data_IF_253621041489
#
_entry.id   IF_253621041489
#
_cell.length_a   1.000
_cell.length_b   1.000
_cell.length_c   1.000
_cell.angle_alpha   90.00
_cell.angle_beta   90.00
_cell.angle_gamma   90.00
#
_symmetry.space_group_name_H-M   'P 1'
#
loop_
_entity.id
_entity.type
_entity.pdbx_description
1 polymer ?
#
# COMPACT_ATOMS: atom_id res chain seq x y z
N UNK A 1 -9.83 11.70 6.76
CA UNK A 1 -10.60 11.08 7.65
C UNK A 1 -11.54 12.39 8.45
N UNK A 2 -12.30 11.92 8.61
CA UNK A 2 -13.81 12.67 9.56
C UNK A 2 -12.43 12.66 10.57
N UNK A 3 -12.89 13.90 11.30
CA UNK A 3 -11.76 14.52 12.19
C UNK A 3 -12.80 14.36 13.51
N UNK A 4 -11.95 12.76 13.97
CA UNK A 4 -12.47 12.22 15.40
C UNK A 4 -12.60 13.81 16.59
N UNK A 5 -13.73 13.56 17.28
CA UNK A 5 -14.19 14.55 18.14
C UNK A 5 -13.75 13.54 19.82
N UNK A 6 -13.00 14.70 20.82
CA UNK A 6 -12.45 13.98 21.79
C UNK A 6 -13.24 14.71 22.45
N UNK A 7 -14.45 13.80 23.28
CA UNK A 7 -15.26 14.96 24.71
C UNK A 7 -13.89 14.97 25.58
N UNK A 8 -14.51 16.66 26.54
CA UNK A 8 -13.52 16.91 27.73
C UNK A 8 -14.17 17.74 27.94
N UNK A 9 -14.34 17.66 29.69
CA UNK A 9 -14.67 18.85 30.08
C UNK A 9 -13.98 20.33 30.04
N UNK A 10 -14.33 21.17 29.87
CA UNK A 10 -13.45 22.58 29.59
C UNK A 10 -14.15 23.04 31.31
N UNK A 11 -13.24 23.67 31.90
CA UNK A 11 -13.06 24.66 33.41
C UNK A 11 -13.72 26.24 32.63
N UNK A 12 -14.95 26.80 33.41
CA UNK A 12 -15.20 27.62 33.11
C UNK A 12 -14.34 28.71 33.75
N UNK A 13 -13.48 29.68 33.21
CA UNK A 13 -12.83 31.32 33.34
C UNK A 13 -13.40 31.84 32.93
N UNK A 14 -14.48 32.62 33.68
CA UNK A 14 -14.53 34.01 33.63
C UNK A 14 -15.72 34.29 34.41
N UNK A 15 -15.29 35.85 34.97
CA UNK A 15 -16.13 36.70 35.51
C UNK A 15 -16.84 37.41 35.32
N UNK A 16 -18.25 37.11 34.68
CA UNK A 16 -19.26 38.12 33.99
C UNK A 16 -19.91 38.87 35.57
N UNK A 17 -20.62 40.07 34.95
CA UNK A 17 -21.56 40.78 35.89
C UNK A 17 -22.23 40.94 35.89
N UNK A 18 -23.41 40.07 37.15
CA UNK A 18 -24.28 39.41 37.26
C UNK A 18 -25.90 40.18 37.51
N UNK A 19 -25.76 41.27 37.04
CA UNK A 19 -26.93 41.90 37.36
C UNK A 19 -28.46 42.07 36.54
N UNK A 20 -28.30 40.83 36.24
CA UNK A 20 -29.59 40.61 35.14
C UNK A 20 -29.97 39.33 35.11
N UNK A 21 -31.37 38.87 36.18
CA UNK A 21 -31.92 37.79 35.89
C UNK A 21 -32.67 37.08 37.36
N UNK A 22 -33.99 38.17 37.63
CA UNK A 22 -34.22 38.11 39.00
C UNK A 22 -36.13 38.18 39.12
N UNK A 23 -36.70 37.21 37.83
CA UNK A 23 -37.87 36.80 37.77
C UNK A 23 -38.26 35.65 36.53
N UNK A 24 -37.61 34.72 36.86
CA UNK A 24 -37.44 33.65 36.57
C UNK A 24 -38.14 32.49 37.33
N UNK A 25 -39.34 31.64 37.32
CA UNK A 25 -39.55 30.68 37.73
C UNK A 25 -38.97 29.25 37.30
N UNK A 26 -38.47 28.81 38.31
CA UNK A 26 -37.35 27.76 38.22
C UNK A 26 -38.17 26.03 38.64
N UNK A 27 -38.33 25.51 37.56
CA UNK A 27 -38.82 23.57 37.92
C UNK A 27 -38.12 23.00 37.52
N UNK A 28 -37.56 21.92 39.11
CA UNK A 28 -36.57 21.10 39.05
C UNK A 28 -36.96 19.79 38.70
N UNK A 29 -36.54 18.88 38.07
CA UNK A 29 -37.06 17.54 37.60
C UNK A 29 -35.60 16.78 38.17
N UNK A 30 -35.22 15.85 39.20
CA UNK A 30 -34.11 14.94 39.29
C UNK A 30 -34.44 13.65 38.68
N UNK A 31 -33.41 13.36 37.50
CA UNK A 31 -33.51 12.29 36.51
C UNK A 31 -32.50 11.24 37.21
N UNK A 32 -33.30 9.77 37.19
CA UNK A 32 -32.21 8.81 37.44
C UNK A 32 -32.59 7.47 36.92
N UNK A 33 -32.07 6.58 36.77
CA UNK A 33 -31.96 5.41 35.52
C UNK A 33 -32.69 4.48 36.25
N UNK A 34 -33.26 4.51 37.31
CA UNK A 34 -34.04 3.39 37.94
C UNK A 34 -35.30 3.67 38.20
N UNK A 35 -35.97 4.75 37.92
CA UNK A 35 -37.33 5.31 37.98
C UNK A 35 -37.32 6.48 36.27
N UNK A 36 -38.50 6.01 35.72
CA UNK A 36 -38.42 6.34 34.74
C UNK A 36 -40.14 7.85 34.74
N UNK A 37 -40.45 8.13 36.35
CA UNK A 37 -41.17 8.70 36.70
C UNK A 37 -41.04 10.59 36.38
N UNK A 38 -39.98 10.75 36.43
CA UNK A 38 -39.47 12.20 35.97
C UNK A 38 -39.62 12.52 34.70
N UNK A 39 -39.92 11.51 33.96
CA UNK A 39 -40.47 12.12 32.28
C UNK A 39 -41.49 12.62 31.97
N UNK A 40 -42.92 12.01 33.05
CA UNK A 40 -44.05 12.60 32.83
C UNK A 40 -44.31 13.80 33.23
N UNK A 41 -43.37 13.96 34.92
CA UNK A 41 -42.71 15.49 35.27
C UNK A 41 -42.56 16.02 34.35
N UNK A 42 -41.47 15.75 33.44
CA UNK A 42 -41.29 16.80 32.49
C UNK A 42 -41.94 17.19 31.19
N UNK A 43 -42.72 16.02 31.10
CA UNK A 43 -43.89 16.68 29.79
C UNK A 43 -44.60 17.54 30.47
N UNK A 44 -45.32 17.66 31.28
CA UNK A 44 -46.05 18.13 32.36
C UNK A 44 -45.54 19.82 32.53
N UNK A 45 -44.42 20.00 32.34
CA UNK A 45 -43.71 21.05 32.50
C UNK A 45 -43.32 21.75 30.66
N UNK A 46 -43.27 20.71 29.99
CA UNK A 46 -42.92 20.98 28.58
C UNK A 46 -44.88 21.63 27.99
N UNK A 47 -45.55 20.97 28.08
CA UNK A 47 -46.68 21.15 27.77
C UNK A 47 -47.27 22.39 28.06
N UNK A 48 -47.30 23.48 28.84
CA UNK A 48 -47.71 24.56 29.43
C UNK A 48 -47.59 25.66 28.26
N UNK A 49 -48.70 26.12 28.01
CA UNK A 49 -48.87 27.08 27.03
C UNK A 49 -48.83 28.19 27.71
N UNK A 50 -47.86 28.43 27.05
CA UNK A 50 -46.78 30.32 27.31
C UNK A 50 -47.96 31.16 28.12
N UNK A 51 -47.59 31.37 29.63
CA UNK A 51 -48.09 32.70 30.60
C UNK A 51 -47.04 33.24 31.11
N UNK A 52 -46.78 34.31 29.65
CA UNK A 52 -45.77 35.45 30.52
C UNK A 52 -44.84 35.32 31.17
N UNK A 53 -44.07 34.26 31.90
CA UNK A 53 -42.99 34.48 33.15
C UNK A 53 -42.31 33.59 32.07
N UNK A 54 -40.80 34.20 32.41
CA UNK A 54 -39.86 33.23 32.24
C UNK A 54 -39.41 31.85 32.79
N UNK A 55 -39.90 30.49 32.41
CA UNK A 55 -39.99 29.60 32.97
C UNK A 55 -38.46 29.02 32.82
N UNK A 56 -37.87 28.18 33.28
CA UNK A 56 -36.66 27.69 33.44
C UNK A 56 -37.01 26.22 34.21
N UNK A 57 -36.33 24.74 33.02
CA UNK A 57 -36.59 23.80 33.58
C UNK A 57 -35.19 23.36 34.05
N UNK A 58 -35.00 23.13 35.05
CA UNK A 58 -33.17 22.68 35.38
C UNK A 58 -33.54 20.96 35.75
N UNK A 59 -32.77 20.12 34.93
CA UNK A 59 -32.74 18.47 34.53
C UNK A 59 -31.68 18.60 35.68
N UNK A 60 -31.64 17.41 36.68
CA UNK A 60 -30.82 17.50 37.73
C UNK A 60 -30.28 15.81 37.86
N UNK A 61 -29.02 15.53 37.88
CA UNK A 61 -28.37 13.97 37.85
C UNK A 61 -27.53 14.24 39.30
N UNK A 62 -27.76 12.87 39.68
CA UNK A 62 -27.21 13.12 41.55
C UNK A 62 -26.48 11.82 41.17
N UNK A 63 -25.00 11.48 41.71
CA UNK A 63 -24.63 10.33 42.03
C UNK A 63 -24.60 9.36 40.65
N UNK A 64 -25.21 9.20 39.91
CA UNK A 64 -25.20 8.32 38.43
C UNK A 64 -24.93 9.08 36.96
N UNK A 65 -23.58 8.63 37.27
CA UNK A 65 -22.32 8.49 36.09
C UNK A 65 -22.92 8.50 34.64
N UNK A 66 -23.71 7.61 34.68
CA UNK A 66 -24.42 6.78 33.46
C UNK A 66 -25.94 7.19 33.02
N UNK A 67 -26.18 8.18 33.63
CA UNK A 67 -27.64 8.39 33.02
C UNK A 67 -27.76 9.02 31.51
N UNK A 68 -26.80 9.57 31.10
CA UNK A 68 -27.14 10.04 29.57
C UNK A 68 -27.81 11.01 29.92
N UNK A 69 -27.60 12.15 30.83
CA UNK A 69 -28.37 13.43 31.42
C UNK A 69 -27.71 14.26 29.60
N UNK A 70 -26.70 14.44 29.66
CA UNK A 70 -25.76 15.25 28.29
C UNK A 70 -26.61 15.02 27.51
N UNK A 71 -26.69 13.79 26.66
CA UNK A 71 -27.07 13.46 25.84
C UNK A 71 -28.95 13.90 25.80
N UNK A 72 -29.76 13.66 26.47
CA UNK A 72 -31.13 13.91 26.55
C UNK A 72 -31.01 15.43 26.57
N UNK A 73 -30.56 16.04 27.24
CA UNK A 73 -31.00 17.49 27.10
C UNK A 73 -30.55 18.10 25.84
N UNK A 74 -29.07 17.47 25.18
CA UNK A 74 -28.82 17.91 24.00
C UNK A 74 -29.79 17.43 22.97
N UNK A 75 -30.78 16.49 23.23
CA UNK A 75 -31.90 16.22 22.49
C UNK A 75 -33.44 16.78 22.63
N UNK A 76 -33.85 17.29 23.37
CA UNK A 76 -34.93 17.80 23.96
C UNK A 76 -34.38 19.57 23.69
N UNK A 77 -33.37 20.34 24.09
CA UNK A 77 -32.71 21.47 23.18
C UNK A 77 -33.08 22.07 21.68
N UNK A 78 -33.25 20.85 21.16
CA UNK A 78 -33.15 21.11 19.69
C UNK A 78 -35.04 20.90 19.42
N UNK A 79 -36.05 20.48 20.18
CA UNK A 79 -37.32 20.41 20.23
C UNK A 79 -38.08 22.27 20.29
N UNK A 80 -39.24 22.04 20.03
CA UNK A 80 -39.77 23.32 20.26
C UNK A 80 -39.80 23.43 21.77
N UNK A 81 -39.64 24.76 22.11
CA UNK A 81 -39.88 24.74 23.61
C UNK A 81 -38.67 24.81 24.30
N UNK A 82 -37.51 23.82 24.01
CA UNK A 82 -36.27 23.50 24.25
C UNK A 82 -35.55 24.18 24.90
N UNK A 83 -35.54 25.75 24.73
CA UNK A 83 -34.43 26.57 24.77
C UNK A 83 -34.49 26.97 26.60
N UNK A 84 -35.73 26.95 27.20
CA UNK A 84 -35.85 26.85 28.83
C UNK A 84 -35.28 25.75 29.19
N UNK A 85 -34.49 24.74 29.07
CA UNK A 85 -34.51 23.72 29.55
C UNK A 85 -32.69 23.96 29.57
N UNK A 86 -32.17 23.75 31.35
CA UNK A 86 -31.64 23.97 31.97
C UNK A 86 -30.99 22.21 32.17
N UNK A 87 -29.25 21.83 32.05
CA UNK A 87 -29.37 20.63 32.98
C UNK A 87 -28.30 20.71 34.29
N UNK A 88 -28.29 20.23 35.41
CA UNK A 88 -27.01 20.06 36.56
C UNK A 88 -26.68 18.61 36.41
N UNK A 89 -25.43 18.55 36.16
CA UNK A 89 -24.59 17.02 36.24
C UNK A 89 -23.86 16.83 37.44
N UNK A 90 -24.31 16.30 38.21
CA UNK A 90 -23.53 16.63 40.21
C UNK A 90 -22.77 15.25 39.50
N UNK A 91 -21.43 14.97 39.04
CA UNK A 91 -20.33 14.08 38.92
C UNK A 91 -19.54 13.98 40.79
N UNK A 92 -19.38 15.36 41.02
CA UNK A 92 -18.34 15.07 42.35
C UNK A 92 -19.13 14.36 43.44
N UNK A 93 -18.69 13.57 44.00
CA UNK A 93 -19.53 12.86 45.08
C UNK A 93 -18.91 13.60 46.18
N UNK A 94 -18.40 14.26 46.43
CA UNK A 94 -18.33 15.57 47.91
C UNK A 94 -19.14 16.61 47.56
N UNK A 95 -19.72 16.53 46.57
CA UNK A 95 -20.70 17.93 46.26
C UNK A 95 -21.93 17.65 47.63
N UNK A 96 -22.52 18.94 48.03
CA UNK A 96 -23.44 18.95 48.48
C UNK A 96 -24.93 18.59 47.56
N UNK A 97 -25.75 17.85 47.97
CA UNK A 97 -26.97 17.79 47.15
C UNK A 97 -27.65 18.64 46.68
N UNK A 98 -28.51 18.71 45.16
CA UNK A 98 -28.78 19.49 44.54
C UNK A 98 -29.89 20.57 45.55
N UNK A 99 -29.01 21.38 45.77
CA UNK A 99 -30.48 22.93 46.44
C UNK A 99 -30.51 23.75 45.64
N UNK A 100 -31.58 24.77 45.60
CA UNK A 100 -31.42 26.24 45.26
C UNK A 100 -31.08 27.16 46.35
N UNK A 101 -31.02 26.77 47.70
CA UNK A 101 -29.91 27.22 48.80
C UNK A 101 -29.04 27.54 48.80
N UNK A 102 -28.36 26.38 47.70
CA UNK A 102 -26.65 26.19 48.31
C UNK A 102 -25.90 26.77 47.09
N UNK A 103 -24.82 28.35 47.50
CA UNK A 103 -24.30 28.86 46.95
C UNK A 103 -23.42 28.55 45.98
N UNK A 104 -23.31 27.09 45.80
CA UNK A 104 -22.39 26.64 45.15
C UNK A 104 -23.08 26.06 43.48
N UNK A 105 -24.42 26.13 43.50
CA UNK A 105 -25.29 25.96 42.68
C UNK A 105 -26.06 27.27 42.40
N UNK A 106 -25.96 28.35 43.37
CA UNK A 106 -26.61 29.37 42.92
C UNK A 106 -25.89 30.21 41.38
N UNK A 107 -24.49 30.32 42.49
CA UNK A 107 -23.23 31.54 41.45
C UNK A 107 -23.29 30.51 39.93
N UNK A 108 -23.37 29.35 39.28
CA UNK A 108 -23.53 28.34 38.44
C UNK A 108 -24.55 28.69 37.45
N UNK A 109 -25.48 28.35 38.28
CA UNK A 109 -27.19 29.18 37.67
C UNK A 109 -27.00 30.23 37.01
N UNK A 110 -26.88 31.18 37.78
CA UNK A 110 -26.84 32.83 37.14
C UNK A 110 -26.17 32.81 36.30
N UNK A 111 -25.44 31.72 35.64
CA UNK A 111 -24.41 31.91 34.42
C UNK A 111 -25.48 31.73 33.15
N UNK A 112 -26.72 31.10 33.61
CA UNK A 112 -27.56 30.40 32.26
C UNK A 112 -27.07 29.49 31.38
N UNK A 113 -25.98 28.84 31.70
CA UNK A 113 -25.74 28.22 30.76
C UNK A 113 -26.37 26.62 30.68
N UNK A 114 -26.40 26.05 29.47
CA UNK A 114 -27.57 24.74 28.93
C UNK A 114 -27.07 23.60 29.71
N UNK A 115 -25.63 23.91 29.89
CA UNK A 115 -25.41 22.46 30.09
C UNK A 115 -24.09 22.79 31.41
N UNK A 116 -24.55 22.12 32.63
CA UNK A 116 -23.78 22.27 33.93
C UNK A 116 -23.30 21.41 34.07
N UNK A 117 -21.68 21.06 34.15
CA UNK A 117 -21.37 19.63 35.15
C UNK A 117 -20.14 20.34 36.08
N UNK A 118 -20.23 19.73 37.32
CA UNK A 118 -19.53 19.63 38.09
C UNK A 118 -18.74 18.26 38.84
N UNK A 119 -17.51 18.60 38.80
CA UNK A 119 -16.28 17.32 38.75
C UNK A 119 -16.08 17.25 40.08
N UNK A 120 -14.63 16.93 40.28
CA UNK A 120 -14.16 16.75 41.92
C UNK A 120 -13.37 17.96 42.12
N UNK A 121 -13.71 18.43 42.99
CA UNK A 121 -13.02 19.26 44.20
C UNK A 121 -13.64 20.53 43.46
N UNK A 122 -15.25 20.48 43.45
CA UNK A 122 -16.05 21.05 42.93
C UNK A 122 -16.14 22.41 41.74
N UNK A 123 -15.01 21.87 41.04
CA UNK A 123 -15.04 22.47 39.57
C UNK A 123 -16.17 22.67 38.59
N UNK A 124 -16.87 23.48 37.75
CA UNK A 124 -17.78 23.60 36.93
C UNK A 124 -17.12 23.12 35.78
N UNK A 125 -17.22 22.91 34.50
CA UNK A 125 -17.50 23.06 33.19
C UNK A 125 -18.74 22.30 32.20
N UNK A 126 -18.40 21.73 31.23
CA UNK A 126 -19.37 21.68 30.32
C UNK A 126 -18.20 20.25 29.46
N UNK A 127 -18.99 19.22 28.84
CA UNK A 127 -18.18 18.49 27.56
C UNK A 127 -18.46 19.13 26.30
N UNK A 128 -17.07 19.15 25.80
CA UNK A 128 -16.72 19.69 24.66
C UNK A 128 -15.92 19.09 23.42
N UNK A 129 -16.21 19.47 21.96
CA UNK A 129 -15.73 18.53 21.19
C UNK A 129 -14.45 18.78 21.05
N UNK A 130 -13.23 19.00 20.83
CA UNK A 130 -12.03 19.12 21.11
C UNK A 130 -11.72 18.52 19.29
N UNK A 131 -11.25 19.10 18.16
CA UNK A 131 -10.84 18.30 17.39
C UNK A 131 -9.70 17.38 17.72
N UNK A 132 -9.15 16.04 16.97
CA UNK A 132 -7.97 14.78 17.66
C UNK A 132 -6.83 16.09 16.97
N UNK A 133 -6.27 15.44 17.47
CA UNK A 133 -4.77 16.61 16.19
C UNK A 133 -4.07 15.66 15.51
N UNK A 134 -3.67 15.85 14.41
CA UNK A 134 -2.89 15.42 13.41
C UNK A 134 -2.32 14.23 13.73
N UNK A 135 -2.22 13.34 12.55
CA UNK A 135 -1.50 11.83 13.39
C UNK A 135 -0.01 12.43 13.21
N UNK A 136 0.93 12.74 13.55
CA UNK A 136 2.09 12.84 13.88
C UNK A 136 3.12 11.21 13.68
N UNK A 137 4.51 11.40 12.46
CA UNK A 137 4.92 10.11 12.41
C UNK A 137 5.60 9.80 14.09
N UNK A 138 5.85 8.46 14.25
CA UNK A 138 6.53 7.87 15.33
C UNK A 138 7.51 6.71 14.80
N UNK A 139 8.47 6.57 15.64
CA UNK A 139 9.36 6.00 15.63
C UNK A 139 8.64 4.80 16.71
N UNK A 140 8.84 3.29 14.80
CA UNK A 140 8.50 2.16 15.60
C UNK A 140 9.91 0.94 15.23
N UNK A 141 9.92 -0.02 15.65
CA UNK A 141 10.64 -0.55 15.98
C UNK A 141 10.54 -1.56 14.08
N UNK A 142 9.02 -2.26 13.88
CA UNK A 142 9.19 -2.22 12.80
C UNK A 142 8.00 -1.76 11.96
N UNK A 143 7.87 -1.37 10.48
CA UNK A 143 7.24 -0.84 9.54
C UNK A 143 7.28 -1.17 8.19
N UNK A 144 6.21 -1.30 7.66
CA UNK A 144 6.25 -1.68 6.19
C UNK A 144 5.13 -0.55 5.26
N UNK A 145 5.50 -0.09 3.91
CA UNK A 145 5.04 0.86 3.41
C UNK A 145 3.72 -0.12 2.66
N UNK A 146 2.31 0.24 2.86
CA UNK A 146 0.93 0.45 2.53
C UNK A 146 0.35 1.36 1.46
N UNK A 147 -0.59 1.13 0.80
CA UNK A 147 -1.55 1.93 -0.21
C UNK A 147 -2.77 2.47 0.78
N UNK A 148 -2.71 3.52 1.43
CA UNK A 148 -4.22 3.56 2.04
C UNK A 148 -5.15 4.14 1.35
N UNK A 149 -5.26 4.48 -0.19
CA UNK A 149 -6.38 4.17 -0.94
C UNK A 149 -5.78 3.70 -2.52
N UNK A 150 -7.12 2.76 -2.89
CA UNK A 150 -6.12 1.97 -3.88
C UNK A 150 -6.22 2.96 -5.07
N UNK A 151 -4.98 2.88 -6.29
CA UNK A 151 -5.30 3.90 -6.84
C UNK A 151 -4.37 5.31 -7.23
N UNK A 152 -4.63 5.86 -5.47
CA UNK A 152 -3.84 7.83 -5.25
C UNK A 152 -2.61 7.16 -5.09
N UNK A 153 -1.05 6.96 -5.53
CA UNK A 153 0.17 6.87 -5.49
C UNK A 153 0.14 7.97 -3.62
N UNK A 154 -0.22 9.20 -3.77
CA UNK A 154 -0.22 9.89 -2.44
C UNK A 154 -0.58 9.48 -0.99
N UNK A 155 -0.93 8.42 -1.22
CA UNK A 155 -1.43 7.78 0.05
C UNK A 155 -0.46 6.25 0.33
N UNK A 156 0.60 6.17 -0.26
CA UNK A 156 1.34 5.32 0.33
C UNK A 156 2.48 6.03 1.28
N UNK A 157 2.33 5.31 2.72
CA UNK A 157 3.09 5.84 3.71
C UNK A 157 3.63 4.79 4.26
N UNK A 158 4.48 4.68 5.43
CA UNK A 158 4.82 3.69 6.33
C UNK A 158 3.74 3.59 7.74
N UNK A 159 3.53 2.29 7.56
CA UNK A 159 2.53 1.95 8.71
C UNK A 159 3.46 0.68 9.47
N UNK A 160 3.04 1.06 11.06
CA UNK A 160 3.68 -0.12 12.06
C UNK A 160 3.34 -1.39 11.87
N UNK A 161 3.97 -2.39 11.96
CA UNK A 161 4.38 -3.77 11.56
C UNK A 161 3.89 -4.26 12.50
N UNK A 162 2.72 -5.31 12.82
CA UNK A 162 2.32 -6.36 13.71
C UNK A 162 3.58 -7.13 14.18
N UNK A 163 4.87 -7.43 13.63
CA UNK A 163 5.46 -8.18 13.76
C UNK A 163 5.85 -9.21 14.93
N UNK A 164 5.46 -8.59 15.99
CA UNK A 164 5.10 -9.44 17.36
C UNK A 164 4.71 -11.07 17.20
N UNK A 165 4.72 -11.17 16.09
CA UNK A 165 3.71 -12.65 16.10
C UNK A 165 5.03 -13.16 15.11
N UNK A 166 6.02 -12.87 14.82
CA UNK A 166 7.27 -14.10 14.77
C UNK A 166 7.29 -15.30 15.11
N UNK A 167 6.80 -16.64 14.78
CA UNK A 167 7.04 -17.57 15.58
C UNK A 167 8.91 -17.53 15.62
N UNK A 168 9.15 -18.53 17.02
CA UNK A 168 10.45 -19.11 17.28
C UNK A 168 11.30 -19.52 15.96
N UNK A 169 10.52 -20.39 15.26
CA UNK A 169 11.02 -20.85 14.13
C UNK A 169 11.54 -20.21 12.57
N UNK A 170 10.95 -19.47 12.72
CA UNK A 170 11.24 -18.46 11.60
C UNK A 170 12.07 -17.07 11.88
N UNK A 171 12.55 -17.36 12.99
CA UNK A 171 13.49 -16.07 13.45
C UNK A 171 14.75 -16.71 12.92
N UNK A 172 15.43 -17.85 12.23
CA UNK A 172 16.66 -17.83 11.28
C UNK A 172 16.39 -17.22 10.62
N UNK A 173 15.40 -16.84 9.64
CA UNK A 173 15.46 -16.51 8.43
C UNK A 173 14.92 -14.92 8.29
N UNK A 174 15.22 -14.58 9.50
CA UNK A 174 14.49 -12.99 9.49
C UNK A 174 15.91 -12.29 9.17
N UNK A 175 15.24 -11.63 8.09
CA UNK A 175 16.37 -10.40 7.23
C UNK A 175 16.06 -8.81 7.73
N UNK A 176 17.25 -8.34 7.70
CA UNK A 176 16.75 -6.82 8.24
C UNK A 176 16.96 -5.90 6.89
N UNK A 177 16.11 -5.52 6.30
CA UNK A 177 15.74 -4.99 4.99
C UNK A 177 16.51 -3.60 4.43
N UNK A 178 17.59 -3.34 3.85
CA UNK A 178 18.35 -2.39 3.56
C UNK A 178 17.85 -1.63 2.18
N UNK A 179 17.65 -2.85 0.83
CA UNK A 179 17.21 -2.09 -0.36
C UNK A 179 15.90 -2.90 -0.68
N UNK A 180 15.05 -2.44 -1.28
CA UNK A 180 13.76 -2.63 -2.02
C UNK A 180 13.41 -2.17 -3.03
N UNK A 181 13.58 -3.26 -4.23
CA UNK A 181 13.35 -2.33 -5.71
C UNK A 181 11.73 -2.33 -6.41
N UNK A 182 11.95 -1.82 -6.77
CA UNK A 182 10.14 -1.65 -7.59
C UNK A 182 10.04 -2.58 -8.75
N UNK A 183 9.23 -2.99 -8.84
CA UNK A 183 8.99 -3.86 -9.82
C UNK A 183 7.17 -3.08 -10.60
N UNK A 184 7.13 -3.39 -12.07
CA UNK A 184 5.62 -2.81 -12.94
C UNK A 184 4.58 -3.98 -12.09
N UNK A 185 4.85 -5.24 -11.40
CA UNK A 185 3.65 -5.73 -10.86
C UNK A 185 3.10 -4.58 -9.43
N UNK A 186 4.49 -3.70 -9.20
CA UNK A 186 3.59 -3.08 -7.31
C UNK A 186 3.34 -1.65 -8.49
N UNK A 187 3.86 -1.34 -9.46
CA UNK A 187 3.06 0.14 -9.61
C UNK A 187 1.59 -0.70 -10.23
N UNK A 188 1.60 -1.51 -10.78
CA UNK A 188 0.36 -1.75 -11.65
C UNK A 188 -1.20 -2.20 -10.58
N UNK A 189 -0.49 -2.58 -8.81
CA UNK A 189 -1.38 -2.94 -7.80
C UNK A 189 -1.81 -1.16 -7.58
N UNK A 190 -0.44 -0.88 -7.35
CA UNK A 190 -1.02 0.84 -6.82
C UNK A 190 -1.42 1.63 -7.62
N UNK A 191 -1.55 1.65 -9.15
CA UNK A 191 -1.80 2.58 -9.58
C UNK A 191 -3.60 1.87 -9.78
N UNK A 192 -3.88 1.14 -9.39
CA UNK A 192 -5.49 0.34 -9.42
C UNK A 192 -5.83 -0.79 -10.60
N UNK A 193 -4.56 -0.65 -11.35
CA UNK A 193 -4.63 -1.23 -12.81
C UNK A 193 -4.74 -3.19 -12.67
N UNK A 194 -4.41 -3.31 -11.71
CA UNK A 194 -4.18 -5.04 -11.73
C UNK A 194 -5.25 -4.96 -10.18
N UNK A 195 -5.88 -6.04 -10.34
CA UNK A 195 -6.73 -6.34 -8.76
C UNK A 195 -6.17 -7.75 -8.94
N UNK A 196 -5.47 -7.62 -7.93
CA UNK A 196 -4.95 -9.04 -7.56
C UNK A 196 -5.17 -8.82 -5.69
N UNK A 197 -6.75 -10.09 -5.62
CA UNK A 197 -7.20 -10.64 -4.18
C UNK A 197 -6.34 -11.62 -4.20
N UNK A 198 -5.58 -11.02 -3.24
CA UNK A 198 -4.72 -12.63 -2.22
C UNK A 198 -5.75 -13.15 -1.56
N UNK A 199 -6.56 -14.12 -1.78
CA UNK A 199 -7.26 -14.98 -0.73
C UNK A 199 -6.30 -15.34 0.23
N UNK A 200 -5.49 -15.52 0.42
CA UNK A 200 -4.84 -15.84 1.90
C UNK A 200 -3.45 -15.04 2.31
N UNK A 201 -3.86 -13.50 1.76
CA UNK A 201 -2.87 -12.60 2.45
C UNK A 201 -3.33 -12.44 4.01
N UNK A 202 -2.26 -12.96 5.02
CA UNK A 202 -2.63 -12.16 6.02
C UNK A 202 -3.31 -10.69 6.31
N UNK A 203 -4.30 -10.71 6.76
CA UNK A 203 -5.20 -9.43 6.82
C UNK A 203 -4.07 -8.62 7.24
N UNK A 204 -3.54 -7.63 6.77
CA UNK A 204 -2.66 -6.56 6.72
C UNK A 204 -1.63 -6.62 6.09
N UNK A 205 -1.34 -7.60 5.46
CA UNK A 205 -0.16 -7.77 4.52
C UNK A 205 -0.42 -6.88 3.09
N UNK A 206 0.89 -5.84 3.04
CA UNK A 206 0.71 -5.23 1.96
C UNK A 206 1.43 -6.06 0.55
N UNK A 207 0.32 -5.79 -0.29
CA UNK A 207 0.52 -6.53 -1.49
C UNK A 207 1.90 -5.86 -2.34
N UNK A 208 2.46 -4.90 -2.04
CA UNK A 208 3.63 -3.93 -2.98
C UNK A 208 5.02 -5.21 -2.14
N UNK A 209 6.21 -5.00 -3.28
CA UNK A 209 7.32 -5.43 -2.72
C UNK A 209 7.66 -7.01 -2.87
N UNK A 210 8.54 -7.65 -4.34
CA UNK A 210 8.57 -8.82 -4.73
C UNK A 210 9.88 -9.17 -4.41
N UNK A 211 11.02 -8.15 -3.75
CA UNK A 211 12.15 -8.63 -4.11
C UNK A 211 12.95 -7.72 -2.51
N UNK A 212 14.17 -8.42 -2.16
CA UNK A 212 14.53 -7.49 -1.02
C UNK A 212 16.39 -7.70 -0.88
N UNK A 213 16.91 -6.98 -0.39
CA UNK A 213 18.38 -7.18 -0.03
C UNK A 213 18.29 -6.71 1.23
N UNK A 214 19.58 -7.26 2.27
CA UNK A 214 18.96 -7.40 3.61
C UNK A 214 20.43 -7.74 4.29
N UNK A 215 20.30 -7.77 5.48
CA UNK A 215 21.39 -8.81 6.32
C UNK A 215 20.77 -9.66 7.20
N UNK A 216 20.78 -10.70 7.18
CA UNK A 216 20.49 -12.04 8.07
C UNK A 216 21.00 -11.87 9.35
N UNK A 217 20.59 -12.54 9.89
CA UNK A 217 20.98 -12.96 11.51
C UNK A 217 22.59 -12.73 11.74
N UNK A 218 23.50 -13.48 11.14
CA UNK A 218 24.55 -13.63 11.25
C UNK A 218 25.38 -12.33 10.48
N UNK A 219 24.84 -11.61 10.06
CA UNK A 219 25.15 -10.32 9.37
C UNK A 219 26.05 -10.84 8.04
N UNK A 220 25.14 -12.01 6.82
CA UNK A 220 25.36 -12.62 5.91
C UNK A 220 24.45 -11.19 5.06
N UNK A 221 25.47 -11.16 3.89
CA UNK A 221 24.78 -9.61 3.13
C UNK A 221 23.79 -11.03 1.92
N UNK A 222 22.45 -11.00 2.01
CA UNK A 222 21.28 -11.19 1.05
C UNK A 222 20.88 -10.95 0.66
N UNK A 223 20.30 -11.12 -0.29
CA UNK A 223 19.07 -10.79 -1.40
C UNK A 223 18.05 -11.95 -2.17
N UNK A 224 17.16 -11.49 -2.20
CA UNK A 224 16.18 -13.05 -2.50
C UNK A 224 14.72 -12.05 -2.65
N UNK A 225 13.35 -12.95 -3.33
CA UNK A 225 12.46 -12.98 -3.69
C UNK A 225 11.14 -12.54 -2.30
N UNK A 226 10.38 -12.21 -2.29
CA UNK A 226 9.01 -12.29 -1.42
C UNK A 226 7.91 -12.44 -2.70
N UNK A 227 6.91 -12.93 -2.36
CA UNK A 227 5.53 -13.03 -2.79
C UNK A 227 4.85 -11.70 -2.84
N UNK A 228 4.94 -10.93 -1.65
CA UNK A 228 4.17 -9.88 -1.30
C UNK A 228 4.90 -9.02 0.29
N UNK A 229 4.76 -7.93 0.64
CA UNK A 229 5.30 -7.41 1.33
C UNK A 229 6.77 -6.65 1.65
N UNK A 230 7.94 -6.88 0.60
CA UNK A 230 9.21 -6.73 0.64
C UNK A 230 9.15 -5.28 1.02
N UNK A 231 8.41 -4.71 0.76
CA UNK A 231 8.37 -2.82 0.95
C UNK A 231 8.60 -2.63 2.60
N UNK A 232 9.54 -3.23 3.89
CA UNK A 232 9.59 -3.57 4.98
C UNK A 232 10.62 -3.13 5.80
N UNK A 233 11.26 -2.72 6.95
CA UNK A 233 12.58 -2.75 7.47
C UNK A 233 12.63 -4.50 7.75
N UNK A 234 11.87 -5.07 7.78
CA UNK A 234 12.30 -6.93 8.52
C UNK A 234 11.56 -7.60 7.28
N UNK A 235 11.50 -8.69 7.32
CA UNK A 235 10.71 -9.82 6.60
C UNK A 235 11.36 -11.05 6.74
N UNK A 236 10.73 -12.23 6.56
CA UNK A 236 10.98 -13.48 6.52
C UNK A 236 11.25 -13.84 5.57
N UNK A 237 12.46 -14.68 4.82
CA UNK A 237 12.79 -14.78 3.55
C UNK A 237 12.55 -16.69 3.48
N UNK A 238 12.04 -16.94 2.29
CA UNK A 238 11.99 -18.34 1.63
C UNK A 238 13.51 -18.76 2.18
N UNK A 239 13.65 -19.79 2.38
CA UNK A 239 14.78 -20.93 1.82
C UNK A 239 15.57 -21.02 0.43
N UNK A 240 14.27 -21.20 -0.11
CA UNK A 240 15.09 -21.47 -1.64
C UNK A 240 14.58 -20.43 -2.53
N UNK A 241 14.77 -19.20 -2.21
CA UNK A 241 14.43 -17.90 -2.94
C UNK A 241 14.98 -17.13 -2.66
N UNK A 242 16.07 -17.28 -1.74
CA UNK A 242 17.23 -16.07 -1.40
C UNK A 242 18.68 -16.46 -1.74
N UNK A 243 19.62 -15.49 -2.57
CA UNK A 243 21.11 -16.00 -2.20
C UNK A 243 22.09 -14.84 -1.40
N UNK A 244 22.80 -15.67 -1.25
CA UNK A 244 24.68 -15.03 -0.88
C UNK A 244 24.72 -13.73 -1.92
N UNK A 245 25.13 -12.54 -1.51
CA UNK A 245 25.25 -11.56 -2.23
C UNK A 245 26.99 -11.89 -2.50
N UNK A 246 27.47 -11.73 -3.69
CA UNK A 246 28.62 -12.02 -4.06
C UNK A 246 29.51 -11.03 -3.35
N UNK A 247 30.84 -11.44 -2.85
CA UNK A 247 31.53 -10.36 -2.42
C UNK A 247 31.73 -8.90 -3.07
N UNK A 248 32.26 -9.29 -4.10
CA UNK A 248 32.66 -7.48 -5.04
C UNK A 248 30.84 -6.79 -5.23
N UNK A 249 29.99 -7.45 -4.81
CA UNK A 249 28.69 -6.29 -5.00
C UNK A 249 28.38 -5.60 -4.12
N UNK A 250 27.64 -4.23 -4.18
CA UNK A 250 27.39 -3.45 -3.36
C UNK A 250 25.51 -4.46 -3.12
N UNK A 251 25.63 -3.95 -1.76
CA UNK A 251 24.04 -4.47 -1.75
C UNK A 251 23.08 -3.46 -2.63
N UNK A 252 23.53 -2.21 -3.01
CA UNK A 252 22.53 -1.78 -4.25
C UNK A 252 22.54 -2.41 -5.82
N UNK A 253 23.79 -2.94 -5.64
CA UNK A 253 24.29 -3.81 -6.98
C UNK A 253 23.23 -5.22 -6.53
N UNK A 254 23.19 -5.76 -5.67
CA UNK A 254 22.64 -6.66 -5.38
C UNK A 254 21.06 -6.85 -5.71
N UNK A 255 20.36 -5.26 -5.22
CA UNK A 255 19.13 -4.80 -5.49
C UNK A 255 18.44 -4.95 -6.75
N UNK A 256 19.21 -5.56 -7.83
CA UNK A 256 18.61 -5.46 -9.31
C UNK A 256 18.76 -7.06 -9.96
N UNK A 257 18.54 -7.78 -9.33
CA UNK A 257 19.26 -8.63 -9.32
C UNK A 257 17.84 -10.20 -9.43
N UNK A 258 17.31 -9.79 -8.11
CA UNK A 258 16.58 -11.09 -7.73
C UNK A 258 15.11 -11.64 -8.78
N UNK A 259 14.85 -10.55 -8.99
CA UNK A 259 13.28 -10.44 -9.92
C UNK A 259 13.61 -10.56 -11.06
N UNK A 260 14.36 -10.05 -11.84
CA UNK A 260 14.77 -10.17 -13.36
C UNK A 260 15.69 -11.39 -13.61
N UNK A 261 16.67 -11.56 -13.05
CA UNK A 261 17.10 -13.09 -13.48
C UNK A 261 16.63 -14.07 -13.16
N UNK A 262 15.53 -14.10 -11.77
CA UNK A 262 14.62 -15.09 -11.78
C UNK A 262 13.69 -15.63 -13.04
N UNK A 263 13.36 -13.94 -13.56
CA UNK A 263 12.18 -14.11 -14.37
C UNK A 263 12.86 -14.73 -15.87
N UNK A 264 14.20 -14.16 -16.07
CA UNK A 264 14.70 -14.90 -17.23
C UNK A 264 15.24 -16.59 -17.14
N UNK A 265 15.81 -16.53 -16.26
CA UNK A 265 16.07 -17.77 -16.28
C UNK A 265 14.94 -18.92 -15.75
N UNK A 266 13.86 -18.79 -15.69
CA UNK A 266 12.71 -19.44 -15.41
C UNK A 266 11.96 -19.40 -16.57
N UNK A 267 12.10 -18.14 -17.38
CA UNK A 267 11.21 -18.00 -18.92
C UNK A 267 12.37 -18.08 -20.09
N UNK A 268 13.83 -18.34 -20.43
CA UNK A 268 14.60 -18.54 -21.26
C UNK A 268 14.94 -20.08 -21.35
N UNK A 269 15.47 -20.16 -19.59
CA UNK A 269 15.99 -21.86 -19.73
C UNK A 269 15.21 -22.99 -19.21
N UNK A 270 13.97 -22.67 -18.32
CA UNK A 270 13.41 -23.71 -18.01
C UNK A 270 12.14 -23.86 -19.01
N UNK A 271 11.27 -22.91 -19.39
CA UNK A 271 10.33 -22.91 -20.63
C UNK A 271 10.45 -22.97 -22.19
N UNK A 272 11.68 -22.12 -21.94
CA UNK A 272 11.87 -21.85 -23.45
C UNK A 272 13.07 -22.56 -24.08
N UNK A 273 14.11 -23.06 -22.88
CA UNK A 273 15.37 -23.76 -23.73
C UNK A 273 16.11 -23.34 -24.26
N UNK A 274 16.33 -22.19 -24.18
CA UNK A 274 17.54 -21.17 -25.38
C UNK A 274 18.52 -22.50 -25.11
N UNK A 275 19.12 -22.29 -26.10
CA UNK A 275 20.48 -22.92 -26.30
C UNK A 275 21.31 -21.91 -27.61
N UNK A 276 22.95 -22.14 -27.40
CA UNK A 276 23.70 -21.51 -28.39
C UNK A 276 23.48 -21.54 -29.40
N UNK A 277 23.39 -20.34 -30.39
CA UNK A 277 23.16 -20.28 -31.71
C UNK A 277 21.34 -20.08 -31.92
N UNK A 278 20.40 -20.34 -30.88
CA UNK A 278 19.37 -19.40 -31.11
C UNK A 278 19.01 -18.22 -31.33
N UNK A 279 18.33 -17.83 -32.34
CA UNK A 279 17.76 -16.36 -32.42
C UNK A 279 17.46 -16.22 -31.73
N UNK A 280 17.29 -14.79 -30.56
CA UNK A 280 16.26 -14.10 -29.80
C UNK A 280 16.08 -12.82 -29.17
N UNK A 281 14.33 -12.71 -29.68
CA UNK A 281 13.48 -11.14 -29.82
C UNK A 281 13.44 -10.59 -28.13
N UNK A 282 14.05 -9.74 -27.97
CA UNK A 282 13.65 -9.48 -26.64
C UNK A 282 13.54 -8.37 -26.77
N UNK A 283 12.32 -8.05 -25.93
CA UNK A 283 10.88 -6.25 -26.39
C UNK A 283 11.62 -5.81 -24.66
N UNK A 284 11.59 -4.74 -25.23
CA UNK A 284 11.84 -3.97 -23.88
C UNK A 284 13.24 -3.94 -23.49
N UNK A 285 14.58 -3.92 -24.67
CA UNK A 285 15.61 -4.55 -23.83
C UNK A 285 16.46 -3.41 -22.80
N UNK A 286 15.74 -1.97 -22.65
CA UNK A 286 16.50 -1.04 -21.37
C UNK A 286 15.97 -1.51 -20.71
N UNK A 287 14.71 -2.06 -20.27
CA UNK A 287 14.09 -2.30 -19.04
C UNK A 287 15.08 -3.33 -18.16
N UNK A 288 15.08 -3.64 -16.94
CA UNK A 288 15.72 -4.63 -15.93
C UNK A 288 15.44 -5.93 -16.73
N UNK A 289 14.57 -6.34 -17.04
CA UNK A 289 14.25 -7.80 -17.35
C UNK A 289 14.72 -8.10 -18.99
N UNK A 290 14.63 -6.90 -19.95
CA UNK A 290 15.65 -6.53 -20.84
C UNK A 290 16.68 -7.09 -20.67
N UNK A 291 17.31 -6.12 -19.78
CA UNK A 291 18.79 -6.28 -19.91
C UNK A 291 18.84 -7.85 -19.22
N UNK A 292 19.00 -8.19 -18.42
CA UNK A 292 19.48 -9.37 -17.45
C UNK A 292 18.91 -10.54 -18.96
N UNK A 293 17.62 -10.76 -19.39
CA UNK A 293 17.30 -11.33 -20.47
C UNK A 293 18.45 -10.94 -21.75
N UNK A 294 19.43 -10.01 -21.93
CA UNK A 294 20.43 -9.82 -23.02
C UNK A 294 21.81 -10.41 -22.19
N UNK A 295 21.93 -9.98 -21.08
CA UNK A 295 23.31 -10.79 -20.81
C UNK A 295 23.10 -12.24 -20.29
N UNK A 296 22.12 -12.91 -20.48
CA UNK A 296 22.03 -14.42 -20.49
C UNK A 296 22.13 -15.05 -21.77
N UNK A 297 21.41 -14.45 -23.03
CA UNK A 297 21.53 -14.80 -23.97
C UNK A 297 22.74 -14.15 -24.76
N UNK A 298 23.11 -13.54 -24.58
CA UNK A 298 24.65 -13.30 -25.11
C UNK A 298 25.94 -14.14 -24.17
N UNK A 299 25.80 -14.74 -23.16
CA UNK A 299 26.22 -15.42 -22.41
C UNK A 299 26.36 -16.86 -23.06
N UNK A 300 25.30 -17.14 -23.33
CA UNK A 300 24.61 -18.83 -23.56
C UNK A 300 24.97 -18.66 -25.50
N UNK A 301 25.49 -17.66 -26.14
CA UNK A 301 26.09 -17.18 -27.10
C UNK A 301 25.04 -17.61 -28.18
N UNK A 302 23.40 -16.80 -28.08
CA UNK A 302 22.34 -16.79 -28.71
C UNK A 302 22.84 -15.01 -29.98
N UNK A 303 21.77 -15.20 -30.71
CA UNK A 303 22.22 -14.22 -31.85
C UNK A 303 20.61 -13.27 -31.24
N UNK A 304 21.28 -12.05 -30.75
CA UNK A 304 20.30 -10.95 -29.88
C UNK A 304 19.64 -9.87 -31.11
N UNK A 305 18.65 -10.20 -30.50
CA UNK A 305 17.78 -9.06 -31.26
C UNK A 305 16.73 -8.35 -29.98
N UNK A 306 16.54 -6.99 -30.12
CA UNK A 306 16.00 -6.37 -29.29
C UNK A 306 14.91 -4.92 -29.79
N UNK A 307 14.27 -4.56 -28.98
CA UNK A 307 13.20 -3.57 -29.53
C UNK A 307 13.28 -2.23 -28.13
N UNK A 308 13.39 -1.17 -28.64
CA UNK A 308 13.64 0.26 -27.56
C UNK A 308 12.43 1.28 -28.16
N UNK A 309 12.04 2.15 -26.89
CA UNK A 309 11.18 3.23 -26.88
C UNK A 309 11.92 4.64 -27.21
N UNK A 310 13.31 5.13 -26.94
CA UNK A 310 13.86 6.09 -27.33
C UNK A 310 15.03 6.04 -28.56
N UNK A 311 15.45 6.99 -28.96
CA UNK A 311 17.13 7.06 -29.18
C UNK A 311 17.93 6.69 -28.21
N UNK A 312 17.71 7.42 -26.82
CA UNK A 312 18.71 7.79 -25.89
C UNK A 312 19.00 6.30 -25.27
N UNK A 313 17.41 5.67 -25.09
CA UNK A 313 17.28 4.09 -24.92
C UNK A 313 18.20 3.68 -25.94
N UNK A 314 18.70 3.54 -27.23
CA UNK A 314 19.08 2.87 -28.04
C UNK A 314 20.50 3.21 -27.96
N UNK A 315 20.58 4.29 -27.57
CA UNK A 315 22.39 4.42 -27.71
C UNK A 315 22.88 3.21 -26.17
N UNK A 316 22.10 3.69 -24.89
CA UNK A 316 22.40 2.79 -24.03
C UNK A 316 22.57 1.32 -24.19
N UNK A 317 21.38 1.13 -25.30
CA UNK A 317 22.25 -1.03 -25.49
C UNK A 317 23.21 -0.67 -26.27
N UNK A 318 23.44 -0.48 -27.42
CA UNK A 318 24.74 0.39 -28.07
C UNK A 318 26.07 0.17 -26.91
N UNK A 319 26.05 0.98 -26.28
CA UNK A 319 27.16 1.02 -25.60
C UNK A 319 27.37 -0.21 -24.27
N UNK A 320 26.41 -0.37 -23.59
CA UNK A 320 26.46 -1.66 -22.78
C UNK A 320 26.30 -2.99 -23.37
N UNK A 321 25.91 -3.22 -24.61
CA UNK A 321 25.89 -4.65 -25.35
C UNK A 321 26.38 -4.37 -26.79
N UNK A 322 27.93 -4.06 -26.93
CA UNK A 322 28.66 -3.61 -28.51
C UNK A 322 28.45 -5.01 -29.56
N UNK A 323 28.05 -5.76 -29.17
CA UNK A 323 28.23 -7.54 -29.56
C UNK A 323 27.01 -7.51 -30.20
N UNK A 324 25.43 -6.71 -29.87
CA UNK A 324 24.33 -6.88 -30.49
C UNK A 324 24.51 -5.49 -31.94
N UNK A 325 24.87 -5.54 -33.15
CA UNK A 325 24.59 -5.06 -34.05
C UNK A 325 23.70 -3.95 -34.04
N UNK A 326 23.85 -2.72 -34.85
CA UNK A 326 22.44 -1.94 -34.88
C UNK A 326 21.68 -2.12 -35.35
N UNK A 327 21.63 -2.47 -36.54
CA UNK A 327 20.48 -3.27 -37.23
C UNK A 327 19.59 -4.20 -36.61
N UNK A 328 20.47 -4.98 -35.93
CA UNK A 328 19.60 -5.85 -34.47
C UNK A 328 18.33 -5.10 -33.59
N UNK A 329 18.77 -3.65 -33.27
CA UNK A 329 17.59 -2.91 -32.82
C UNK A 329 16.51 -2.32 -33.18
N UNK A 330 15.64 -2.91 -33.16
CA UNK A 330 14.24 -2.24 -33.37
C UNK A 330 13.29 -0.96 -32.72
N UNK A 331 12.26 -0.49 -33.24
CA UNK A 331 11.31 0.30 -32.50
C UNK A 331 10.00 -0.73 -31.85
N UNK A 332 10.37 0.10 -30.29
CA UNK A 332 9.33 -0.54 -29.02
C UNK A 332 7.76 0.00 -29.85
N UNK A 333 7.60 1.11 -29.79
CA UNK A 333 6.43 2.22 -30.25
C UNK A 333 5.28 1.62 -31.35
N UNK A 334 6.15 0.99 -31.77
CA UNK A 334 5.18 0.54 -33.58
C UNK A 334 5.67 -1.06 -33.55
N UNK A 335 4.82 -1.37 -34.88
CA UNK A 335 5.17 -2.81 -35.21
C UNK A 335 6.66 -2.95 -35.98
N UNK A 336 7.05 -2.02 -36.26
CA UNK A 336 8.30 -2.04 -37.53
C UNK A 336 9.23 -2.84 -37.38
N UNK A 337 10.14 -3.45 -36.05
CA UNK A 337 10.64 -4.29 -35.38
C UNK A 337 10.01 -5.39 -36.25
N UNK A 338 8.89 -6.24 -36.87
CA UNK A 338 8.70 -6.94 -37.82
C UNK A 338 8.91 -7.24 -38.81
N UNK A 339 9.25 -6.02 -40.10
CA UNK A 339 10.17 -5.77 -40.45
C UNK A 339 11.63 -5.84 -40.36
N UNK A 340 11.91 -5.75 -39.39
CA UNK A 340 13.57 -5.22 -39.18
C UNK A 340 14.28 -6.80 -39.21
N UNK A 341 13.32 -7.80 -37.74
CA UNK A 341 13.53 -8.92 -38.09
C UNK A 341 13.45 -9.85 -39.42
N UNK A 342 12.27 -9.72 -40.06
CA UNK A 342 12.67 -10.27 -41.63
C UNK A 342 13.20 -10.40 -42.28
N UNK A 343 13.88 -9.11 -41.92
CA UNK A 343 15.38 -8.98 -43.61
C UNK A 343 16.27 -9.18 -42.91
N UNK A 344 16.94 -9.41 -41.26
CA UNK A 344 17.78 -9.79 -40.77
C UNK A 344 17.53 -10.79 -40.78
N UNK A 345 16.54 -12.06 -40.82
CA UNK A 345 16.54 -13.60 -40.56
C UNK A 345 16.06 -14.09 -42.14
N UNK A 346 16.46 -13.44 -43.21
CA UNK A 346 16.32 -13.58 -44.57
C UNK A 346 14.50 -14.24 -44.56
N UNK A 347 13.83 -14.10 -43.62
CA UNK A 347 12.52 -14.40 -43.72
C UNK A 347 12.13 -15.64 -43.00
N UNK A 348 13.41 -16.23 -42.01
CA UNK A 348 13.23 -17.41 -41.09
C UNK A 348 12.47 -16.95 -39.89
N UNK A 349 12.32 -15.82 -39.47
CA UNK A 349 12.22 -15.50 -38.11
C UNK A 349 13.26 -16.08 -36.94
N UNK A 350 12.62 -15.39 -35.26
CA UNK A 350 13.46 -16.05 -34.20
C UNK A 350 13.37 -17.37 -33.64
N UNK A 351 13.91 -17.78 -32.99
CA UNK A 351 13.84 -19.10 -32.08
C UNK A 351 13.24 -19.03 -30.82
N UNK A 352 13.09 -18.11 -30.04
CA UNK A 352 12.68 -17.31 -29.15
C UNK A 352 12.56 -16.29 -29.46
N UNK A 353 10.95 -16.15 -28.59
CA UNK A 353 10.37 -14.29 -28.35
C UNK A 353 10.37 -14.10 -26.98
N UNK A 354 10.71 -13.06 -26.25
CA UNK A 354 10.49 -12.97 -24.70
C UNK A 354 9.57 -11.63 -25.15
N UNK A 355 8.69 -11.79 -24.56
CA UNK A 355 7.56 -10.76 -25.12
C UNK A 355 6.66 -9.98 -23.56
N UNK A 356 6.88 -8.82 -23.73
CA UNK A 356 6.04 -7.89 -22.64
C UNK A 356 5.31 -6.72 -23.57
N UNK A 357 5.51 -6.56 -24.43
CA UNK A 357 4.20 -5.86 -25.62
C UNK A 357 3.02 -6.21 -25.20
N UNK A 358 1.83 -5.56 -25.92
CA UNK A 358 0.40 -5.50 -25.56
C UNK A 358 -0.23 -5.20 -27.31
N UNK A 359 -1.37 -6.05 -27.33
CA UNK A 359 -1.89 -6.09 -28.37
C UNK A 359 -1.32 -6.44 -30.12
N UNK A 360 -1.65 -5.52 -30.45
CA UNK A 360 -1.55 -5.39 -31.94
C UNK A 360 0.19 -5.98 -32.47
N UNK A 361 1.09 -5.29 -31.47
CA UNK A 361 2.72 -5.29 -31.02
C UNK A 361 3.27 -7.17 -30.12
N UNK A 362 1.75 -7.69 -29.59
CA UNK A 362 1.95 -8.98 -29.51
C UNK A 362 1.90 -9.72 -30.62
N UNK A 363 0.71 -9.60 -31.41
CA UNK A 363 0.83 -10.35 -32.83
C UNK A 363 1.81 -9.96 -33.53
N UNK A 364 2.55 -9.10 -33.87
CA UNK A 364 3.59 -8.95 -34.30
C UNK A 364 4.65 -9.83 -34.05
N UNK A 365 5.23 -9.70 -32.98
CA UNK A 365 6.01 -10.39 -32.00
C UNK A 365 5.85 -12.15 -32.60
N UNK A 366 4.03 -12.43 -32.92
CA UNK A 366 4.01 -14.09 -32.87
C UNK A 366 4.43 -14.11 -34.14
N UNK A 367 4.42 -13.28 -35.20
CA UNK A 367 4.64 -13.26 -36.84
C UNK A 367 6.45 -13.40 -36.65
N UNK A 368 6.95 -12.85 -36.08
CA UNK A 368 8.22 -13.03 -35.95
C UNK A 368 8.75 -14.06 -35.82
N UNK A 369 8.07 -15.31 -35.21
CA UNK A 369 8.33 -16.59 -34.54
C UNK A 369 8.49 -17.17 -36.16
N UNK A 370 10.02 -18.05 -35.99
CA UNK A 370 10.71 -19.32 -36.67
C UNK A 370 9.42 -20.52 -36.52
N UNK A 371 9.83 -21.42 -37.70
CA UNK A 371 9.38 -22.39 -37.27
C UNK A 371 9.48 -23.56 -36.23
N UNK A 372 8.62 -23.95 -35.23
CA UNK A 372 9.28 -24.41 -34.15
C UNK A 372 10.04 -23.35 -32.99
N UNK A 373 9.48 -22.53 -33.32
CA UNK A 373 9.72 -21.20 -32.37
C UNK A 373 8.97 -21.57 -30.91
N UNK A 374 9.56 -20.58 -29.78
CA UNK A 374 9.04 -20.36 -28.65
C UNK A 374 8.87 -19.33 -27.99
N UNK A 375 7.26 -18.79 -27.38
CA UNK A 375 6.82 -18.22 -27.46
C UNK A 375 6.51 -17.38 -25.85
N UNK A 376 7.24 -16.41 -25.24
CA UNK A 376 7.54 -16.02 -23.77
C UNK A 376 7.20 -15.19 -23.26
N UNK A 377 5.57 -14.88 -23.04
CA UNK A 377 5.03 -14.16 -22.42
C UNK A 377 4.71 -13.70 -20.88
N UNK A 378 5.67 -12.95 -20.89
CA UNK A 378 5.97 -11.77 -19.45
C UNK A 378 4.93 -11.11 -18.83
N UNK A 379 4.23 -10.28 -20.23
CA UNK A 379 3.14 -9.48 -20.02
C UNK A 379 2.09 -9.83 -19.48
N UNK A 380 1.18 -9.20 -18.72
CA UNK A 380 -0.01 -9.44 -17.88
C UNK A 380 -1.34 -9.16 -18.59
N UNK A 381 -1.20 -8.19 -19.70
CA UNK A 381 -2.69 -7.00 -20.25
C UNK A 381 -3.58 -8.06 -21.12
N UNK A 382 -2.66 -8.66 -22.41
CA UNK A 382 -3.71 -9.45 -22.84
C UNK A 382 -3.89 -10.60 -22.65
N UNK A 383 -3.75 -11.33 -21.67
CA UNK A 383 -4.22 -12.22 -20.68
C UNK A 383 -5.12 -12.06 -19.52
N UNK A 384 -5.11 -10.72 -19.08
CA UNK A 384 -6.10 -10.32 -18.48
C UNK A 384 -7.36 -9.82 -19.16
N UNK A 385 -6.58 -9.05 -20.23
CA UNK A 385 -7.76 -8.49 -21.14
C UNK A 385 -8.88 -9.64 -21.96
N UNK A 386 -7.94 -11.24 -21.73
CA UNK A 386 -8.82 -12.85 -22.45
C UNK A 386 -8.79 -12.20 -24.14
N UNK A 387 -7.65 -11.50 -24.21
CA UNK A 387 -7.45 -10.74 -26.08
C UNK A 387 -7.49 -12.25 -27.00
N UNK A 388 -7.82 -12.48 -27.97
CA UNK A 388 -8.21 -13.04 -28.98
C UNK A 388 -6.46 -13.66 -29.37
N UNK A 389 -6.35 -15.07 -29.50
CA UNK A 389 -5.24 -15.36 -30.53
C UNK A 389 -5.45 -16.49 -31.56
N UNK A 390 -4.58 -15.57 -32.72
CA UNK A 390 -4.28 -16.05 -34.00
C UNK A 390 -4.43 -17.41 -34.45
N UNK A 391 -5.70 -18.65 -33.99
CA UNK A 391 -4.70 -19.98 -34.20
C UNK A 391 -4.14 -20.73 -35.56
N UNK A 392 -4.08 -20.09 -36.45
CA UNK A 392 -3.37 -20.36 -37.71
C UNK A 392 -1.41 -20.20 -37.88
N UNK A 393 -1.45 -18.95 -36.56
CA UNK A 393 0.14 -19.07 -36.13
C UNK A 393 0.81 -20.82 -36.00
N UNK A 394 -0.28 -21.42 -35.25
CA UNK A 394 0.37 -22.56 -34.56
C UNK A 394 0.87 -24.06 -35.81
N UNK A 395 0.35 -23.38 -36.96
CA UNK A 395 0.45 -24.10 -38.04
C UNK A 395 2.12 -24.34 -38.61
N UNK A 396 2.87 -23.03 -37.49
CA UNK A 396 4.38 -23.11 -37.69
C UNK A 396 5.14 -24.29 -36.93
N UNK A 397 4.56 -24.82 -35.98
CA UNK A 397 4.65 -25.92 -35.06
C UNK A 397 5.22 -24.82 -33.86
N UNK A 398 4.81 -23.81 -33.85
CA UNK A 398 5.42 -23.13 -32.16
C UNK A 398 4.82 -23.35 -30.73
N UNK A 399 5.27 -22.78 -29.90
CA UNK A 399 4.89 -23.08 -28.90
C UNK A 399 4.55 -21.45 -28.29
N UNK A 400 3.79 -21.57 -27.10
CA UNK A 400 2.95 -20.39 -26.17
C UNK A 400 3.02 -20.67 -24.87
N UNK A 401 3.99 -20.09 -24.13
CA UNK A 401 4.41 -19.93 -22.59
C UNK A 401 3.70 -18.70 -21.84
N UNK A 402 2.86 -18.85 -21.36
CA UNK A 402 2.56 -17.80 -19.98
C UNK A 402 3.21 -18.16 -18.99
N UNK A 403 3.99 -16.79 -19.04
CA UNK A 403 5.41 -17.13 -17.61
C UNK A 403 4.66 -15.78 -16.45
N UNK A 404 4.63 -16.75 -15.16
CA UNK A 404 4.27 -16.40 -14.23
C UNK A 404 5.33 -16.93 -13.07
N UNK A 405 6.35 -15.57 -12.62
CA UNK A 405 7.07 -16.16 -11.66
C UNK A 405 6.41 -15.88 -9.75
N UNK A 406 5.41 -15.59 -9.94
CA UNK A 406 4.33 -15.67 -8.84
C UNK A 406 4.23 -17.52 -8.54
N UNK A 407 3.62 -17.96 -9.24
CA UNK A 407 3.57 -19.50 -9.35
C UNK A 407 4.31 -20.01 -8.31
N UNK A 408 5.94 -20.07 -8.70
CA UNK A 408 7.11 -20.80 -8.05
C UNK A 408 6.96 -20.13 -6.46
N UNK A 409 6.70 -19.23 -5.89
CA UNK A 409 6.18 -18.91 -4.71
C UNK A 409 5.16 -20.24 -3.62
N UNK A 410 4.14 -20.51 -4.39
CA UNK A 410 3.54 -21.96 -4.04
C UNK A 410 4.19 -23.27 -4.34
N UNK A 411 4.82 -23.31 -5.41
CA UNK A 411 5.68 -24.37 -5.87
C UNK A 411 6.39 -25.39 -4.89
N UNK A 412 6.19 -26.65 -5.13
CA UNK A 412 7.03 -27.69 -4.06
C UNK A 412 8.41 -27.15 -3.99
N UNK A 413 9.29 -27.20 -3.36
CA UNK A 413 10.67 -27.13 -2.74
C UNK A 413 12.19 -27.69 -3.85
N UNK A 414 10.94 -28.81 -4.64
CA UNK A 414 12.01 -29.13 -5.80
C UNK A 414 12.22 -28.21 -6.89
N UNK A 415 10.91 -28.05 -6.90
CA UNK A 415 10.86 -26.70 -8.04
C UNK A 415 11.73 -25.39 -8.06
N UNK A 416 11.12 -24.91 -6.60
CA UNK A 416 12.40 -23.48 -6.28
C UNK A 416 13.47 -23.58 -6.29
N UNK A 417 14.08 -25.12 -5.78
CA UNK A 417 15.59 -25.48 -5.86
C UNK A 417 15.97 -25.45 -7.10
N UNK A 418 15.25 -25.88 -8.27
CA UNK A 418 15.95 -25.51 -9.65
C UNK A 418 16.13 -24.10 -10.06
N UNK A 419 15.38 -23.54 -9.99
CA UNK A 419 15.69 -21.84 -10.30
C UNK A 419 16.88 -21.80 -9.38
N UNK A 420 16.68 -21.82 -7.93
CA UNK A 420 18.11 -21.56 -6.81
C UNK A 420 19.62 -21.80 -7.54
N UNK A 421 19.58 -23.08 -7.67
CA UNK A 421 20.85 -23.36 -8.68
C UNK A 421 21.14 -23.12 -9.82
N UNK A 422 20.13 -22.45 -10.61
CA UNK A 422 20.18 -21.91 -12.05
C UNK A 422 21.01 -20.24 -11.42
N UNK A 423 20.21 -19.86 -10.78
CA UNK A 423 20.72 -18.50 -10.26
C UNK A 423 22.23 -18.46 -9.44
N UNK A 424 22.47 -19.31 -8.81
CA UNK A 424 23.49 -19.79 -7.78
C UNK A 424 24.90 -20.05 -8.96
N UNK A 425 24.33 -20.99 -9.97
CA UNK A 425 25.24 -20.83 -11.55
C UNK A 425 25.75 -20.01 -12.06
N UNK A 426 24.61 -19.09 -12.62
CA UNK A 426 24.95 -17.70 -13.42
C UNK A 426 25.51 -16.83 -12.47
N UNK A 427 25.56 -16.79 -10.73
CA UNK A 427 26.49 -15.66 -10.15
C UNK A 427 27.68 -16.43 -10.23
N UNK A 428 27.96 -17.37 -10.11
CA UNK A 428 29.36 -18.04 -9.99
C UNK A 428 30.23 -17.96 -11.60
N UNK A 429 29.55 -18.17 -12.52
CA UNK A 429 30.04 -17.68 -13.85
C UNK A 429 29.87 -16.93 -14.34
N UNK A 430 29.52 -15.52 -13.65
CA UNK A 430 29.58 -14.38 -14.04
C UNK A 430 28.18 -14.30 -15.50
N UNK A 431 27.45 -14.67 -15.48
CA UNK A 431 26.57 -14.58 -16.47
C UNK A 431 25.18 -13.89 -16.13
N UNK A 432 25.42 -13.81 -14.67
CA UNK A 432 24.57 -12.79 -13.88
C UNK A 432 25.47 -11.29 -13.53
N UNK A 433 25.00 -10.26 -14.44
CA UNK A 433 25.69 -9.00 -13.83
C UNK A 433 24.57 -7.85 -13.08
N UNK A 434 24.65 -6.67 -12.35
CA UNK A 434 24.28 -5.83 -11.69
C UNK A 434 24.04 -5.03 -12.45
N UNK A 435 22.39 -4.52 -12.45
CA UNK A 435 21.93 -3.42 -13.74
C UNK A 435 21.82 -2.30 -13.54
N UNK A 436 22.04 -0.96 -14.42
CA UNK A 436 21.75 0.08 -13.75
C UNK A 436 20.30 0.47 -13.25
N UNK A 437 20.23 1.41 -12.49
CA UNK A 437 19.14 1.53 -11.44
C UNK A 437 19.41 3.19 -11.01
N UNK A 438 17.97 3.74 -10.45
CA UNK A 438 18.30 5.02 -9.87
C UNK A 438 17.44 4.79 -8.16
N UNK A 439 18.20 5.14 -7.20
CA UNK A 439 17.68 4.82 -5.93
C UNK A 439 17.17 5.66 -5.66
N UNK A 440 16.09 5.60 -4.78
CA UNK A 440 15.56 6.86 -3.77
C UNK A 440 15.70 6.51 -2.27
N UNK A 441 15.29 7.63 -1.85
CA UNK A 441 15.23 7.25 -0.48
C UNK A 441 14.10 6.21 0.21
N UNK A 442 14.41 6.23 1.63
CA UNK A 442 12.99 5.69 2.21
C UNK A 442 11.82 6.60 2.11
N UNK A 443 11.84 7.32 2.14
CA UNK A 443 10.66 8.99 2.28
C UNK A 443 10.50 9.26 1.24
N UNK A 444 10.67 8.72 0.03
CA UNK A 444 10.91 9.28 -1.40
C UNK A 444 9.98 8.55 -2.18
N UNK A 445 9.20 7.55 -1.86
CA UNK A 445 8.30 6.56 -1.96
C UNK A 445 7.46 6.81 -2.85
N UNK A 446 6.77 7.35 -3.07
CA UNK A 446 5.69 8.13 -3.78
C UNK A 446 6.08 8.39 -5.49
N UNK A 447 7.77 9.28 -5.08
CA UNK A 447 8.44 9.35 -6.06
C UNK A 447 8.66 8.49 -7.26
N UNK A 448 9.73 7.50 -6.24
CA UNK A 448 10.01 6.42 -6.94
C UNK A 448 8.75 5.43 -8.07
N UNK A 449 7.70 5.84 -6.69
CA UNK A 449 6.46 5.28 -8.12
C UNK A 449 6.46 5.84 -9.37
N UNK A 450 5.75 7.11 -8.94
CA UNK A 450 6.02 7.79 -9.97
C UNK A 450 6.84 7.96 -11.17
N UNK A 451 7.75 7.95 -10.31
CA UNK A 451 9.16 7.58 -11.85
C UNK A 451 9.46 6.17 -12.59
N UNK A 452 8.89 5.33 -11.85
CA UNK A 452 8.44 4.16 -12.49
C UNK A 452 7.47 3.69 -13.22
N UNK A 453 6.21 4.64 -13.38
CA UNK A 453 4.75 4.68 -13.97
C UNK A 453 5.10 5.89 -15.11
N UNK A 454 5.91 6.79 -15.04
CA UNK A 454 6.38 7.55 -15.68
C UNK A 454 6.96 6.57 -17.88
N UNK A 455 7.50 5.37 -17.05
CA UNK A 455 8.64 4.17 -18.37
C UNK A 455 8.28 5.02 -19.32
N UNK A 456 7.41 5.39 -19.94
CA UNK A 456 7.33 5.83 -20.97
C UNK A 456 8.11 6.44 -22.32
N UNK A 457 8.70 7.55 -20.48
CA UNK A 457 10.37 8.36 -20.94
C UNK A 457 11.30 8.46 -20.44
N UNK A 458 10.99 7.90 -19.06
CA UNK A 458 12.55 7.75 -18.64
C UNK A 458 13.76 6.22 -17.92
N UNK A 459 13.17 5.61 -17.35
CA UNK A 459 13.73 5.13 -16.54
C UNK A 459 14.79 3.46 -17.86
N UNK A 460 15.80 3.34 -17.15
CA UNK A 460 16.47 2.40 -17.96
C UNK A 460 17.10 1.42 -16.14
N UNK A 461 16.98 0.34 -16.56
CA UNK A 461 17.33 -0.36 -16.06
C UNK A 461 15.87 -0.80 -14.46
N UNK A 462 16.73 -0.38 -13.08
CA UNK A 462 16.24 -0.55 -11.71
C UNK A 462 15.61 0.46 -10.98
N UNK A 463 14.35 0.20 -10.34
CA UNK A 463 14.12 1.43 -9.65
C UNK A 463 14.27 0.99 -8.23
#
# INVERSE_FOLDING_TARGET
MPNGFLLTLEELDTIYDYSCLDNSTQQIVHVNNYEFSWMNKLKSFMDVEKETTIMRIIVVAEGDFECGLIGFVNCLRKEPGGEIIRCVFIQDKNAPTFSLQESLYIKQLQLDLPINVIRSDSIWGSYRHFPLPLLEPKLVQSAYITQMVPGDLSTLCWVQSRISFVNNADKENLIRVIYVSINFRDVMIASGKLNESIADAPNNSSLIGMEFVGLNKKGQRIMGLCLTGGMTNILVADKYLNWIIPDKWTMEDAATVPCVYSTCYYSLYLRGKMKNGDKVLIHSGTGGIGQAAIYLALYEGCEVFTTVGSVEKRHFIRETFPSIPENHIGNSRDTSFEQMIMQRTGGRGVDIVLNSLAEEKLQASIRCLASGGRFLEIGKFDIISNNPLEIFVFSKGITFHGIFLDILFSAKPESKAILWNKVTEGLKNGAIKPLCRKVFEKDEIEAAFRYMAAGNIGHIGKV
#
